data_IF_758921484002
#
_entry.id   IF_758921484002
#
_cell.length_a   1.000
_cell.length_b   1.000
_cell.length_c   1.000
_cell.angle_alpha   90.00
_cell.angle_beta   90.00
_cell.angle_gamma   90.00
#
_symmetry.space_group_name_H-M   'P 1'
#
loop_
_entity.id
_entity.type
_entity.pdbx_description
1 polymer ?
#
# COMPACT_ATOMS: atom_id res chain seq x y z
N UNK A 1 -9.55 8.68 -6.67
CA UNK A 1 -9.94 7.60 -6.37
C UNK A 1 -9.34 6.31 -7.13
N UNK A 2 -8.82 5.31 -6.40
CA UNK A 2 -8.46 4.59 -7.38
C UNK A 2 -9.39 3.14 -7.02
N UNK A 3 -10.05 2.47 -8.74
CA UNK A 3 -10.94 1.49 -8.34
C UNK A 3 -10.50 0.75 -9.13
N UNK A 4 -11.11 -0.85 -8.86
CA UNK A 4 -10.90 -2.07 -9.99
C UNK A 4 -11.88 -3.22 -9.83
N UNK A 5 -12.17 -3.76 -11.07
CA UNK A 5 -13.13 -4.43 -11.02
C UNK A 5 -12.93 -5.85 -10.60
N UNK A 6 -11.76 -5.70 -10.02
CA UNK A 6 -11.51 -7.22 -9.65
C UNK A 6 -10.42 -6.74 -8.01
N UNK A 7 -10.24 -7.85 -7.38
CA UNK A 7 -9.16 -7.40 -6.40
C UNK A 7 -8.00 -7.12 -6.72
N UNK A 8 -7.18 -6.36 -6.38
CA UNK A 8 -6.03 -5.84 -6.62
C UNK A 8 -5.22 -5.22 -5.31
N UNK A 9 -4.02 -5.44 -5.85
CA UNK A 9 -2.57 -4.54 -4.71
C UNK A 9 -2.56 -3.09 -5.47
N UNK A 10 -1.96 -2.38 -4.52
CA UNK A 10 -1.20 -1.60 -4.23
C UNK A 10 0.15 -1.32 -5.06
N UNK A 11 0.40 -2.55 -4.93
CA UNK A 11 1.73 -2.48 -5.46
C UNK A 11 2.57 -3.92 -5.63
N UNK A 12 3.96 -3.92 -6.38
CA UNK A 12 4.84 -5.10 -5.79
C UNK A 12 5.82 -5.01 -6.20
N UNK A 13 7.00 -4.68 -5.50
CA UNK A 13 8.60 -4.41 -5.95
C UNK A 13 9.22 -5.56 -6.76
N UNK A 14 9.38 -4.77 -7.85
CA UNK A 14 9.60 -5.59 -8.73
C UNK A 14 11.40 -6.05 -8.58
N UNK A 15 11.99 -4.92 -7.88
CA UNK A 15 13.24 -4.62 -7.94
C UNK A 15 13.75 -4.51 -6.43
N UNK A 16 14.90 -4.47 -5.85
CA UNK A 16 15.26 -3.84 -4.78
C UNK A 16 15.25 -2.00 -4.63
N UNK A 17 15.18 -1.66 -3.54
CA UNK A 17 15.13 -0.40 -2.74
C UNK A 17 13.50 0.62 -4.07
N UNK A 18 12.89 -0.67 -4.28
CA UNK A 18 11.65 0.22 -4.76
C UNK A 18 10.62 1.16 -4.23
N UNK A 19 10.58 2.29 -4.47
CA UNK A 19 9.94 2.72 -3.57
C UNK A 19 7.93 3.59 -4.56
N UNK A 20 7.46 3.73 -3.69
CA UNK A 20 5.58 4.15 -4.01
C UNK A 20 5.08 4.65 -2.88
N UNK A 21 4.78 6.25 -2.75
CA UNK A 21 4.31 6.68 -2.15
C UNK A 21 2.79 7.22 -2.84
N UNK A 22 1.58 6.58 -2.07
CA UNK A 22 0.28 7.35 -1.87
C UNK A 22 0.52 8.57 -1.43
N UNK A 23 -0.15 9.37 -1.68
CA UNK A 23 -0.93 10.57 -1.24
C UNK A 23 -1.97 11.41 -1.32
N UNK A 24 -2.65 11.21 -0.30
CA UNK A 24 -4.31 12.04 -0.13
C UNK A 24 -5.31 11.25 -1.27
N UNK A 25 -5.07 9.71 -1.23
CA UNK A 25 -5.71 8.75 -2.11
C UNK A 25 -6.45 8.09 -1.34
N UNK A 26 -8.35 7.97 -2.22
CA UNK A 26 -8.79 7.09 -1.75
C UNK A 26 -9.36 6.21 -2.79
N UNK A 27 -9.16 4.87 -1.96
CA UNK A 27 -8.97 3.26 -2.69
C UNK A 27 -10.82 2.64 -2.05
N UNK A 28 -10.89 1.68 -3.42
CA UNK A 28 -12.37 0.97 -2.99
C UNK A 28 -12.25 0.03 -1.91
N UNK A 29 -13.28 -0.90 -2.54
CA UNK A 29 -13.15 -2.13 -1.16
C UNK A 29 -12.56 -3.13 -1.86
N UNK A 30 -12.42 -3.35 -2.92
CA UNK A 30 -11.76 -4.53 -4.26
C UNK A 30 -10.25 -4.31 -3.99
N UNK A 31 -9.56 -3.14 -2.90
CA UNK A 31 -8.21 -3.31 -2.23
C UNK A 31 -8.14 -4.41 -1.65
N UNK A 32 -6.73 -5.53 -1.77
CA UNK A 32 -6.36 -6.46 -0.74
C UNK A 32 -6.49 -5.41 0.22
N UNK A 33 -6.90 -6.23 1.54
CA UNK A 33 -6.40 -5.78 2.77
C UNK A 33 -5.43 -5.59 3.66
N UNK A 34 -4.14 -6.52 2.94
CA UNK A 34 -2.61 -6.58 3.21
C UNK A 34 -1.71 -5.31 2.42
N UNK A 35 -3.21 -4.45 1.54
CA UNK A 35 -2.64 -3.12 0.18
C UNK A 35 -1.22 -3.71 -0.36
N UNK A 36 -0.18 -4.40 0.44
CA UNK A 36 0.92 -4.56 -0.69
C UNK A 36 1.03 -6.50 -0.69
N UNK A 37 2.24 -6.76 -1.76
CA UNK A 37 2.38 -7.92 -2.04
C UNK A 37 3.97 -7.84 -2.24
N UNK A 38 4.80 -8.73 -1.96
CA UNK A 38 6.28 -8.99 -2.08
C UNK A 38 6.55 -9.83 -3.53
N UNK A 39 5.56 -10.43 -3.89
CA UNK A 39 5.81 -10.75 -5.25
C UNK A 39 6.53 -12.31 -5.04
N UNK A 40 6.99 -13.18 -3.82
CA UNK A 40 7.51 -14.14 -3.43
C UNK A 40 9.08 -13.39 -3.26
N UNK A 41 9.09 -12.37 -3.16
CA UNK A 41 10.66 -12.23 -3.03
C UNK A 41 10.83 -11.36 -1.32
N UNK A 42 10.68 -12.27 -0.22
CA UNK A 42 10.61 -11.61 0.98
C UNK A 42 12.08 -10.55 1.25
N UNK A 43 12.89 -11.39 1.18
CA UNK A 43 14.23 -10.31 0.93
C UNK A 43 14.09 -8.83 0.18
N UNK A 44 13.22 -8.35 -0.60
CA UNK A 44 13.23 -7.17 -1.05
C UNK A 44 12.26 -6.40 0.23
N UNK A 45 11.51 -7.19 0.93
CA UNK A 45 10.63 -6.54 2.13
C UNK A 45 12.03 -5.26 3.04
N UNK A 46 12.98 -5.47 2.94
CA UNK A 46 14.00 -4.86 3.81
C UNK A 46 14.43 -4.25 3.48
N UNK A 47 14.52 -3.48 2.19
CA UNK A 47 15.03 -2.53 1.19
C UNK A 47 13.83 -1.58 0.60
N UNK A 48 12.81 -2.10 0.28
CA UNK A 48 11.74 -1.56 -0.07
C UNK A 48 11.11 0.00 0.79
N UNK A 49 10.43 0.80 0.35
CA UNK A 49 10.16 2.08 0.87
C UNK A 49 8.24 2.32 -0.08
N UNK A 50 7.38 1.65 0.87
CA UNK A 50 6.15 1.99 0.17
C UNK A 50 5.47 2.53 1.69
N UNK A 51 5.02 4.05 0.96
CA UNK A 51 4.33 4.57 2.39
C UNK A 51 2.74 4.96 1.32
N UNK A 52 1.80 5.27 2.72
CA UNK A 52 0.47 5.46 2.80
C UNK A 52 0.26 6.91 3.44
N UNK A 53 0.18 8.05 2.89
CA UNK A 53 0.05 9.24 3.54
C UNK A 53 -1.17 9.55 3.31
N UNK A 54 -2.04 9.88 4.38
CA UNK A 54 -3.93 10.21 4.62
C UNK A 54 -4.24 9.86 3.13
N UNK A 55 -4.14 8.42 3.37
CA UNK A 55 -5.20 7.62 2.56
C UNK A 55 -6.31 7.18 2.59
N UNK A 56 -7.53 7.25 2.41
CA UNK A 56 -8.60 6.84 2.60
C UNK A 56 -8.89 5.29 1.97
N UNK A 57 -9.85 4.48 2.65
CA UNK A 57 -10.11 3.04 2.46
C UNK A 57 -11.26 2.62 2.78
N UNK A 58 -11.98 2.41 1.71
CA UNK A 58 -13.28 2.18 1.82
C UNK A 58 -13.64 0.54 2.68
N UNK A 59 -12.55 -0.39 2.07
CA UNK A 59 -12.57 -1.95 2.89
C UNK A 59 -11.99 -1.44 3.86
N UNK A 60 -11.70 -2.93 4.47
CA UNK A 60 -11.02 -3.14 5.56
C UNK A 60 -9.22 -3.19 5.76
N UNK A 61 -8.70 -2.57 6.49
CA UNK A 61 -6.86 -2.58 6.18
C UNK A 61 -6.42 -3.13 7.05
N UNK A 62 -5.48 -4.02 6.78
CA UNK A 62 -4.51 -4.95 7.54
C UNK A 62 -2.97 -4.40 6.99
N UNK A 63 -2.95 -3.54 8.45
CA UNK A 63 -1.13 -3.19 8.32
C UNK A 63 0.19 -4.42 8.14
N UNK A 64 0.51 -4.17 6.92
CA UNK A 64 1.68 -4.89 6.04
C UNK A 64 3.23 -4.21 7.11
N UNK A 65 4.11 -4.83 7.83
CA UNK A 65 5.26 -4.45 9.11
C UNK A 65 5.91 -3.63 8.13
N UNK A 66 6.00 -3.36 6.77
CA UNK A 66 6.91 -3.16 5.82
C UNK A 66 6.35 -1.88 4.61
N UNK A 67 5.30 -1.58 5.05
CA UNK A 67 4.78 -0.78 4.31
C UNK A 67 4.17 0.55 5.56
N UNK A 68 4.77 1.39 5.13
CA UNK A 68 4.41 2.55 6.56
C UNK A 68 2.75 3.16 6.13
N UNK A 69 2.05 3.36 7.10
CA UNK A 69 0.88 4.00 7.04
C UNK A 69 0.82 5.18 7.79
N UNK A 70 1.04 6.51 7.40
CA UNK A 70 0.80 8.27 8.02
C UNK A 70 -0.79 8.68 7.81
N UNK A 71 -1.14 9.27 8.77
CA UNK A 71 -2.30 10.26 8.82
C UNK A 71 -1.91 11.03 9.69
N UNK A 72 -1.75 11.82 8.37
CA UNK A 72 -1.89 13.82 9.07
C UNK A 72 -2.88 13.49 9.82
N UNK A 73 -2.50 14.31 11.05
CA UNK A 73 -3.42 14.57 11.95
C UNK A 73 -3.48 16.33 11.41
N UNK A 74 -4.70 17.16 10.89
CA UNK A 74 -4.78 18.08 10.44
C UNK A 74 -5.31 18.82 11.96
N UNK A 75 -4.34 19.81 12.30
CA UNK A 75 -3.58 20.68 13.10
C UNK A 75 -4.69 21.66 13.07
#
# INVERSE_FOLDING_TARGET
MVTGDSPYYLGRPWRQYAAVTFVNSYFDQQLYSTGWHDWDKPKNRQTVNYQEINCLYLGEKSSTRWATKEMSEQK
#
